data_IF_890524181855
#
_entry.id   IF_890524181855
#
_cell.length_a   1.000
_cell.length_b   1.000
_cell.length_c   1.000
_cell.angle_alpha   90.00
_cell.angle_beta   90.00
_cell.angle_gamma   90.00
#
_symmetry.space_group_name_H-M   'P 1'
#
loop_
_entity.id
_entity.type
_entity.pdbx_description
1 polymer ?
#
# COMPACT_ATOMS: atom_id res chain seq x y z
N UNK A 1 12.08 2.53 8.09
CA UNK A 1 10.43 2.66 7.27
C UNK A 1 11.33 3.18 6.15
N UNK A 2 11.35 2.21 4.95
CA UNK A 2 11.37 2.56 3.70
C UNK A 2 10.37 2.91 3.01
N UNK A 3 10.82 3.99 1.99
CA UNK A 3 9.94 4.22 1.24
C UNK A 3 10.06 2.97 -0.19
N UNK A 4 8.88 2.40 0.10
CA UNK A 4 8.90 1.30 -1.34
C UNK A 4 8.80 2.32 -2.67
N UNK A 5 9.27 1.65 -4.25
CA UNK A 5 9.11 2.04 -5.40
C UNK A 5 8.33 1.76 -5.73
N UNK A 6 7.64 2.08 -7.07
CA UNK A 6 6.45 1.75 -7.90
C UNK A 6 6.26 -0.32 -8.07
N UNK A 7 5.34 -1.26 -7.73
CA UNK A 7 5.41 -2.28 -8.27
C UNK A 7 5.95 -2.88 -7.30
N UNK A 8 6.83 -2.36 -6.15
CA UNK A 8 7.16 -3.21 -4.77
C UNK A 8 6.46 -3.14 -4.02
N UNK A 9 6.54 -4.58 -3.39
CA UNK A 9 5.63 -5.27 -2.31
C UNK A 9 5.70 -4.46 -1.16
N UNK A 10 4.23 -3.67 -0.87
CA UNK A 10 4.40 -2.88 0.87
C UNK A 10 3.84 -3.95 1.52
N UNK A 11 2.80 -4.84 0.84
CA UNK A 11 2.62 -5.78 1.87
C UNK A 11 2.41 -7.34 1.65
N UNK A 12 2.71 -8.45 1.95
CA UNK A 12 2.73 -9.75 1.75
C UNK A 12 1.76 -10.16 2.37
N UNK A 13 0.84 -11.12 1.64
CA UNK A 13 0.03 -12.03 1.92
C UNK A 13 0.41 -12.81 3.61
N UNK A 14 -0.62 -13.07 4.01
CA UNK A 14 -0.51 -13.41 6.01
C UNK A 14 0.48 -12.57 6.44
N UNK A 15 1.03 -11.44 5.89
CA UNK A 15 1.70 -10.51 7.33
C UNK A 15 0.37 -9.44 7.57
N UNK A 16 1.12 -9.41 8.66
CA UNK A 16 -0.01 -8.01 9.81
C UNK A 16 0.85 -6.90 8.99
N UNK A 17 2.38 -6.60 9.23
CA UNK A 17 3.24 -5.48 8.78
C UNK A 17 3.05 -5.42 8.00
N UNK A 18 3.30 -3.77 7.32
CA UNK A 18 3.86 -3.07 5.84
C UNK A 18 5.54 -3.55 6.12
N UNK A 19 6.03 -3.95 5.68
CA UNK A 19 7.17 -4.22 4.24
C UNK A 19 7.99 -2.96 4.15
N UNK A 20 6.75 -2.08 3.68
CA UNK A 20 7.65 -0.50 3.28
C UNK A 20 6.39 0.72 3.00
N UNK A 21 6.29 1.61 2.06
CA UNK A 21 5.70 2.62 2.00
C UNK A 21 5.75 3.15 0.74
N UNK A 22 4.05 3.34 0.48
CA UNK A 22 4.01 3.71 -0.92
C UNK A 22 4.01 5.15 -0.73
N UNK A 23 5.01 6.18 -1.85
CA UNK A 23 4.94 7.64 -2.23
C UNK A 23 3.58 8.16 -2.02
N UNK A 24 3.26 9.43 -2.44
CA UNK A 24 2.68 10.10 -1.68
C UNK A 24 0.93 9.50 -3.03
N UNK A 25 1.56 9.75 -4.00
CA UNK A 25 0.73 9.40 -5.23
C UNK A 25 0.40 7.59 -5.77
N UNK A 26 0.90 6.83 -4.94
CA UNK A 26 0.81 5.22 -4.64
C UNK A 26 -0.12 4.94 -3.52
N UNK A 27 -1.17 4.05 -3.72
CA UNK A 27 -2.13 3.22 -2.77
C UNK A 27 -0.98 1.35 -2.59
N UNK A 28 -1.05 1.58 -1.69
CA UNK A 28 -0.88 -0.14 -1.34
C UNK A 28 -2.15 -0.64 -2.02
N UNK A 29 -1.68 -1.50 -2.97
CA UNK A 29 -3.31 -2.23 -3.79
C UNK A 29 -2.72 -3.49 -4.05
N UNK A 30 -3.78 -4.28 -3.69
CA UNK A 30 -3.56 -5.81 -3.56
C UNK A 30 -5.12 -5.99 -4.19
N UNK A 31 -4.66 -7.57 -5.23
CA UNK A 31 -5.83 -7.92 -5.57
C UNK A 31 -6.84 -8.70 -4.93
N UNK A 32 -6.42 -9.04 -3.75
CA UNK A 32 -7.88 -9.56 -3.05
C UNK A 32 -6.55 -9.78 -1.56
N UNK A 33 -8.10 -10.18 -0.37
CA UNK A 33 -7.77 -10.17 0.99
C UNK A 33 -6.23 -11.16 1.34
N UNK A 34 -5.74 -11.47 0.45
CA UNK A 34 -5.00 -13.22 0.91
C UNK A 34 -3.79 -12.85 0.32
N UNK A 35 -3.67 -12.19 -0.76
CA UNK A 35 -2.77 -11.48 -2.03
C UNK A 35 -1.62 -10.18 -1.59
N UNK A 36 -0.50 -10.87 -2.72
CA UNK A 36 0.53 -9.55 -1.64
C UNK A 36 -0.22 -8.46 -2.64
N UNK A 37 -0.03 -7.06 -1.86
CA UNK A 37 -0.23 -5.79 -2.10
C UNK A 37 1.42 -4.85 -2.54
N UNK A 38 1.03 -4.56 -3.55
CA UNK A 38 1.66 -3.83 -4.16
C UNK A 38 1.68 -1.96 -4.28
N UNK A 39 2.81 -1.26 -4.53
CA UNK A 39 2.54 0.20 -4.20
C UNK A 39 1.83 0.52 -5.82
N UNK A 40 1.06 0.93 -6.23
CA UNK A 40 0.56 1.10 -7.84
C UNK A 40 -0.24 2.67 -7.80
N UNK A 41 -0.14 3.83 -8.52
CA UNK A 41 -1.28 4.83 -8.64
C UNK A 41 -2.33 4.96 -8.93
N UNK A 42 -2.96 3.10 -9.12
CA UNK A 42 -4.45 3.27 -9.53
C UNK A 42 -4.98 2.26 -7.76
N UNK A 43 -6.12 3.55 -7.55
CA UNK A 43 -7.25 3.60 -6.40
C UNK A 43 -7.76 2.24 -6.94
N UNK A 44 -7.80 1.28 -7.42
CA UNK A 44 -9.02 0.44 -7.92
C UNK A 44 -8.03 -1.24 -7.62
N UNK A 45 -9.50 -1.01 -6.69
CA UNK A 45 -9.25 -2.81 -6.29
C UNK A 45 -9.11 -3.01 -4.44
N UNK A 46 -8.48 -3.89 -3.40
CA UNK A 46 -7.98 -3.55 -2.19
C UNK A 46 -7.56 -2.57 -2.27
N UNK A 47 -7.15 -1.53 -1.69
CA UNK A 47 -6.14 -0.70 -0.92
C UNK A 47 -6.42 -1.49 0.41
N UNK A 48 -4.85 -1.13 0.81
CA UNK A 48 -4.29 -1.09 2.09
C UNK A 48 -4.26 0.11 2.65
N UNK A 49 -4.55 1.19 4.20
CA UNK A 49 -4.56 1.72 4.52
C UNK A 49 -2.93 1.57 5.70
N UNK A 50 -2.23 2.29 5.29
CA UNK A 50 -0.90 2.24 6.21
C UNK A 50 -1.16 3.56 6.95
N UNK A 51 -0.03 2.97 8.33
CA UNK A 51 -0.13 3.85 9.21
C UNK A 51 0.38 5.40 9.72
N UNK A 52 0.96 5.67 8.69
CA UNK A 52 1.36 7.28 8.06
C UNK A 52 0.70 8.06 7.02
N UNK A 53 -0.65 7.13 6.29
CA UNK A 53 -1.11 8.20 5.89
C UNK A 53 -2.10 8.88 6.47
N UNK A 54 -1.06 9.95 7.42
CA UNK A 54 -1.68 11.22 8.43
C UNK A 54 -1.80 12.06 7.33
N UNK A 55 -1.69 12.31 6.25
CA UNK A 55 -1.97 13.71 5.35
C UNK A 55 -2.89 13.39 3.58
N UNK A 56 -3.38 14.20 3.59
CA UNK A 56 -4.29 15.22 2.71
C UNK A 56 -5.44 14.12 2.06
N UNK A 57 -6.50 13.12 2.74
CA UNK A 57 -7.60 13.33 2.21
C UNK A 57 -8.23 14.06 2.84
N UNK A 58 -9.33 15.11 2.55
CA UNK A 58 -10.21 16.24 3.03
C UNK A 58 -10.93 14.71 2.81
N UNK A 59 -11.47 14.81 3.86
CA UNK A 59 -13.09 14.11 4.34
C UNK A 59 -13.91 14.91 3.82
#
# INVERSE_FOLDING_TARGET
QRTCWWNEICKEEFQTLFRCKCPLWSYCRSPGRYYNAFCTMTGVGYIWTQPDRNWGVPI
#
